data_IF_410247894796
#
_entry.id   IF_410247894796
#
_cell.length_a   1.000
_cell.length_b   1.000
_cell.length_c   1.000
_cell.angle_alpha   90.00
_cell.angle_beta   90.00
_cell.angle_gamma   90.00
#
_symmetry.space_group_name_H-M   'P 1'
#
loop_
_entity.id
_entity.type
_entity.pdbx_description
1 polymer ?
#
# COMPACT_ATOMS: atom_id res chain seq x y z
N UNK A 1 16.00 -0.62 8.50
CA UNK A 1 16.52 -2.02 8.52
C UNK A 1 17.51 -1.76 9.20
N UNK A 2 18.55 -3.21 9.47
CA UNK A 2 19.49 -3.29 10.45
C UNK A 2 20.56 -2.62 9.97
N UNK A 3 20.75 -2.21 8.67
CA UNK A 3 22.45 -1.45 8.29
C UNK A 3 23.28 -2.45 7.85
N UNK A 4 22.90 -4.06 7.36
CA UNK A 4 23.74 -5.11 7.01
C UNK A 4 23.56 -5.03 5.36
N UNK A 5 23.31 -4.59 4.49
CA UNK A 5 22.28 -4.35 3.49
C UNK A 5 23.64 -2.95 2.97
N UNK A 6 23.91 -2.85 1.35
CA UNK A 6 23.98 -1.92 0.77
C UNK A 6 23.19 -0.94 0.51
N UNK A 7 23.73 0.36 0.59
CA UNK A 7 22.70 1.62 0.22
C UNK A 7 22.17 1.26 -1.42
N UNK A 8 20.70 1.59 -1.30
CA UNK A 8 20.47 1.33 -2.88
C UNK A 8 19.34 2.46 -2.82
N UNK A 9 19.78 3.11 -3.96
CA UNK A 9 18.59 3.83 -4.77
C UNK A 9 17.04 3.27 -4.46
N UNK A 10 16.22 4.12 -3.66
CA UNK A 10 14.46 3.96 -3.37
C UNK A 10 14.09 5.09 -3.53
N UNK A 11 13.10 5.53 -3.57
CA UNK A 11 12.04 6.01 -2.91
C UNK A 11 11.79 5.53 -1.10
N UNK A 12 11.32 6.49 -0.16
CA UNK A 12 11.84 5.83 0.72
C UNK A 12 10.97 6.90 1.81
N UNK A 13 10.83 6.28 2.97
CA UNK A 13 9.96 7.27 4.35
C UNK A 13 11.24 7.51 5.02
N UNK A 14 12.79 6.59 5.00
CA UNK A 14 14.00 6.62 5.95
C UNK A 14 13.94 5.28 6.85
N UNK A 15 14.81 4.74 7.30
CA UNK A 15 15.45 3.52 7.52
C UNK A 15 14.37 3.47 8.76
N UNK A 16 14.68 4.40 9.60
CA UNK A 16 13.98 4.79 10.98
C UNK A 16 12.36 4.79 10.66
N UNK A 17 11.90 5.09 9.87
CA UNK A 17 10.42 4.78 9.99
C UNK A 17 9.56 4.28 11.15
N UNK A 18 8.43 3.85 11.91
CA UNK A 18 7.66 3.39 12.30
C UNK A 18 6.40 3.37 11.62
N UNK A 19 5.65 2.35 11.32
CA UNK A 19 4.23 2.77 11.16
C UNK A 19 3.53 2.63 12.56
N UNK A 20 1.92 3.67 12.24
CA UNK A 20 0.94 3.53 13.21
C UNK A 20 0.94 1.95 13.91
N UNK A 21 0.77 1.86 14.76
CA UNK A 21 0.55 0.58 15.50
C UNK A 21 -0.94 0.05 14.96
N UNK A 22 -1.96 0.92 14.77
CA UNK A 22 -3.29 0.71 14.32
C UNK A 22 -3.42 0.54 12.32
N UNK A 23 -2.32 0.37 12.09
CA UNK A 23 -2.00 -0.08 10.71
C UNK A 23 -2.00 -1.56 10.37
N UNK A 24 -3.72 -2.13 10.43
CA UNK A 24 -3.84 -3.20 9.49
C UNK A 24 -3.50 -3.64 8.63
N UNK A 25 -3.09 -2.90 7.45
CA UNK A 25 -3.09 -2.98 6.07
C UNK A 25 -1.88 -3.60 5.47
N UNK A 26 -0.81 -3.91 6.40
CA UNK A 26 0.18 -4.65 6.09
C UNK A 26 1.06 -4.44 5.65
N UNK A 27 1.00 -3.35 4.33
CA UNK A 27 2.40 -2.66 3.78
C UNK A 27 2.95 -1.68 4.79
N UNK A 28 3.99 -1.71 5.74
CA UNK A 28 4.77 -1.19 6.68
C UNK A 28 6.10 -1.05 6.39
N UNK A 29 6.77 -1.35 4.61
CA UNK A 29 8.14 -1.55 4.43
C UNK A 29 8.02 0.16 4.40
N UNK A 30 8.92 0.74 5.26
CA UNK A 30 9.23 2.15 4.30
C UNK A 30 9.64 2.51 3.08
N UNK A 31 10.00 1.38 2.56
CA UNK A 31 10.70 1.63 1.29
C UNK A 31 10.03 1.43 -0.38
N UNK A 32 10.22 1.53 -1.75
CA UNK A 32 9.90 0.47 -2.30
C UNK A 32 10.91 -0.06 -2.98
N UNK A 33 11.20 -1.29 -3.80
CA UNK A 33 12.08 -1.45 -4.43
C UNK A 33 12.85 -0.96 -5.20
N UNK A 34 13.96 -0.83 -5.54
CA UNK A 34 15.02 0.15 -6.70
C UNK A 34 14.47 -0.01 -7.96
N UNK A 35 14.00 -0.88 -8.78
CA UNK A 35 13.55 -0.96 -9.64
C UNK A 35 12.15 -0.25 -10.32
N UNK A 36 11.75 -0.38 -9.06
CA UNK A 36 9.93 -0.28 -8.87
C UNK A 36 10.13 1.56 -8.44
N UNK A 37 11.37 1.76 -7.68
CA UNK A 37 11.39 3.45 -7.67
C UNK A 37 11.90 4.11 -8.89
N UNK A 38 13.02 3.46 -9.67
CA UNK A 38 13.51 3.68 -10.91
C UNK A 38 12.44 4.44 -12.00
N UNK A 39 11.54 3.13 -12.26
CA UNK A 39 10.24 3.53 -13.17
C UNK A 39 8.98 4.14 -12.52
N UNK A 40 8.78 4.34 -11.54
CA UNK A 40 8.42 5.80 -10.88
C UNK A 40 9.48 6.89 -11.25
N UNK A 41 10.39 6.63 -11.10
CA UNK A 41 10.98 8.30 -11.19
C UNK A 41 11.24 8.38 -13.00
N UNK A 42 11.09 7.67 -13.43
CA UNK A 42 11.21 7.51 -14.86
C UNK A 42 9.84 7.73 -15.70
N UNK A 43 8.82 8.13 -14.78
CA UNK A 43 7.41 8.00 -15.33
C UNK A 43 7.07 6.92 -16.03
N UNK A 44 7.46 5.59 -16.19
CA UNK A 44 7.31 4.91 -16.59
C UNK A 44 5.59 4.08 -16.31
N UNK A 45 5.52 4.09 -14.47
CA UNK A 45 4.55 3.24 -14.10
C UNK A 45 3.88 5.09 -12.91
N UNK A 46 2.90 4.59 -12.90
CA UNK A 46 2.01 5.90 -11.67
C UNK A 46 2.17 5.04 -10.07
N UNK A 47 1.88 6.23 -9.33
CA UNK A 47 1.91 5.43 -8.14
C UNK A 47 0.21 6.14 -7.40
N UNK A 48 -0.23 5.33 -6.29
CA UNK A 48 -1.44 5.63 -5.66
C UNK A 48 -1.24 5.31 -4.23
N UNK A 49 -1.48 6.08 -3.51
CA UNK A 49 -2.33 5.30 -1.69
C UNK A 49 -3.76 5.48 -2.26
N UNK A 50 -4.19 4.11 -0.98
CA UNK A 50 -5.50 4.05 -0.65
C UNK A 50 -5.83 4.00 0.54
N UNK A 51 -6.44 4.45 1.20
CA UNK A 51 -6.46 4.60 3.05
C UNK A 51 -7.05 3.29 3.03
N UNK A 52 -6.91 2.61 4.45
CA UNK A 52 -7.22 0.95 4.77
C UNK A 52 -8.34 0.55 5.17
N UNK A 53 -9.98 1.62 5.43
CA UNK A 53 -10.98 1.46 5.47
C UNK A 53 -11.24 0.98 3.71
N UNK A 54 -11.15 2.01 3.16
CA UNK A 54 -11.18 1.78 1.66
C UNK A 54 -10.51 0.68 0.65
N UNK A 55 -9.37 0.70 1.29
CA UNK A 55 -8.99 -0.85 1.02
C UNK A 55 -9.70 -2.47 1.63
N UNK A 56 -10.09 -2.15 3.11
CA UNK A 56 -10.62 -3.68 3.84
C UNK A 56 -12.33 -3.29 2.82
N UNK A 57 -13.35 -2.49 2.33
CA UNK A 57 -14.21 -2.95 2.07
C UNK A 57 -14.73 -2.79 0.67
N UNK A 58 -13.22 -2.83 -0.27
CA UNK A 58 -12.94 -3.12 -1.85
C UNK A 58 -12.79 -4.60 -1.39
N UNK A 59 -12.38 -5.52 -0.50
CA UNK A 59 -11.53 -6.64 -0.44
C UNK A 59 -13.06 -7.30 0.24
N UNK A 60 -13.98 -6.77 1.29
CA UNK A 60 -14.88 -7.28 1.25
C UNK A 60 -15.87 -7.60 0.01
N UNK A 61 -15.97 -6.69 -0.70
CA UNK A 61 -16.75 -6.54 -1.98
C UNK A 61 -16.31 -7.91 -2.90
N UNK A 62 -14.99 -7.97 -2.73
CA UNK A 62 -14.48 -9.10 -3.45
C UNK A 62 -14.41 -10.37 -2.69
N UNK A 63 -14.05 -10.52 -1.81
CA UNK A 63 -14.64 -12.12 -1.18
C UNK A 63 -15.76 -12.43 -1.74
N UNK A 64 -17.12 -11.20 -1.20
CA UNK A 64 -18.34 -11.99 -1.52
C UNK A 64 -19.06 -11.89 -3.11
N UNK A 65 -18.28 -11.39 -3.52
CA UNK A 65 -18.61 -11.55 -5.40
C UNK A 65 -17.11 -12.85 -5.63
N UNK A 66 -16.41 -13.11 -5.31
CA UNK A 66 -15.13 -14.10 -5.72
C UNK A 66 -14.94 -14.90 -5.41
N UNK A 67 -15.71 -14.95 -3.96
CA UNK A 67 -15.70 -16.38 -2.96
C UNK A 67 -14.26 -16.05 -2.38
N UNK A 68 -13.36 -15.26 -2.58
CA UNK A 68 -11.47 -15.63 -2.52
C UNK A 68 -11.46 -15.03 -1.00
N UNK A 69 -11.10 -14.75 0.05
CA UNK A 69 -11.04 -13.96 1.27
C UNK A 69 -9.45 -13.31 0.67
N UNK A 70 -9.18 -12.06 0.33
CA UNK A 70 -7.82 -11.63 -0.24
C UNK A 70 -7.29 -11.05 1.04
N UNK A 71 -5.91 -11.42 0.73
CA UNK A 71 -4.32 -10.90 2.34
C UNK A 71 -5.06 -9.25 2.54
N UNK A 72 -5.25 -8.43 3.72
CA UNK A 72 -4.57 -7.18 3.84
C UNK A 72 -4.19 -6.06 2.83
N UNK A 73 -2.80 -6.85 2.53
CA UNK A 73 -1.93 -5.94 1.23
C UNK A 73 -2.55 -6.15 -0.03
N UNK A 74 -3.24 -7.53 -0.23
CA UNK A 74 -4.41 -7.69 -1.51
C UNK A 74 -5.20 -6.81 -1.93
N UNK A 75 -5.57 -6.47 -0.59
CA UNK A 75 -7.11 -5.65 -1.01
C UNK A 75 -6.63 -4.07 -1.28
N UNK A 76 -5.54 -3.40 -1.12
CA UNK A 76 -5.13 -1.78 -1.79
C UNK A 76 -4.78 -2.16 -3.28
N UNK A 77 -4.64 -3.61 -3.90
CA UNK A 77 -4.72 -3.73 -5.59
C UNK A 77 -6.49 -3.69 -6.37
N UNK A 78 -6.79 -4.45 -4.98
CA UNK A 78 -8.27 -4.65 -5.40
C UNK A 78 -9.12 -3.49 -5.37
N UNK A 79 -8.80 -2.53 -4.61
CA UNK A 79 -9.36 -0.80 -4.19
C UNK A 79 -8.92 -0.33 -5.85
N UNK A 80 -7.49 -0.28 -6.46
CA UNK A 80 -7.50 0.32 -7.07
C UNK A 80 -7.98 0.00 -8.68
N UNK A 81 -8.53 -1.44 -8.60
CA UNK A 81 -9.23 -2.30 -9.66
C UNK A 81 -10.66 -1.67 -9.69
N UNK A 82 -11.41 -1.88 -8.26
CA UNK A 82 -12.46 -1.18 -7.96
C UNK A 82 -12.92 0.20 -8.69
N UNK A 83 -11.44 1.42 -8.41
CA UNK A 83 -11.55 2.57 -8.71
C UNK A 83 -11.39 2.64 -10.54
N UNK A 84 -10.71 1.51 -11.52
CA UNK A 84 -10.63 1.81 -12.61
C UNK A 84 -11.84 1.08 -12.94
N UNK A 85 -12.64 0.36 -12.24
CA UNK A 85 -13.84 -0.37 -13.10
C UNK A 85 -14.90 0.61 -13.11
N UNK A 86 -14.95 1.42 -11.97
CA UNK A 86 -15.82 2.66 -11.72
C UNK A 86 -15.97 3.45 -12.79
N UNK A 87 -14.46 4.22 -13.14
CA UNK A 87 -13.99 4.96 -13.72
C UNK A 87 -14.23 3.84 -15.22
N UNK A 88 -14.38 3.38 -15.73
CA UNK A 88 -14.59 2.80 -17.08
C UNK A 88 -16.06 2.66 -17.05
N UNK A 89 -16.78 2.70 -15.85
CA UNK A 89 -18.15 2.09 -16.28
C UNK A 89 -18.72 3.94 -16.75
N UNK A 90 -18.19 4.79 -15.96
CA UNK A 90 -18.83 6.70 -16.02
C UNK A 90 -18.51 6.82 -17.45
N UNK A 91 -17.20 6.51 -18.11
CA UNK A 91 -16.72 6.94 -19.19
C UNK A 91 -17.08 5.87 -20.08
N UNK A 92 -18.13 5.15 -19.88
CA UNK A 92 -18.57 4.43 -20.79
C UNK A 92 -18.07 3.39 -21.79
N UNK A 93 -16.90 2.92 -21.19
CA UNK A 93 -15.74 1.84 -22.29
C UNK A 93 -15.71 1.14 -21.66
N UNK A 94 -15.41 0.01 -22.48
CA UNK A 94 -15.36 -1.14 -21.96
C UNK A 94 -13.36 -1.39 -21.48
N UNK A 95 -13.08 -1.90 -20.62
CA UNK A 95 -11.54 -1.92 -20.29
C UNK A 95 -11.50 -3.08 -19.78
N UNK A 96 -10.12 -3.67 -19.89
CA UNK A 96 -9.89 -4.78 -19.10
C UNK A 96 -8.74 -4.22 -18.20
N UNK A 97 -8.90 -4.97 -16.90
CA UNK A 97 -8.21 -4.30 -16.00
C UNK A 97 -7.31 -6.11 -15.34
N UNK A 98 -6.09 -6.11 -15.19
CA UNK A 98 -5.32 -7.19 -14.66
C UNK A 98 -4.87 -6.90 -13.43
N UNK A 99 -4.85 -7.36 -12.41
CA UNK A 99 -4.16 -6.81 -11.27
C UNK A 99 -3.72 -8.36 -10.65
N UNK A 100 -2.59 -8.25 -9.73
CA UNK A 100 -1.92 -9.17 -8.61
C UNK A 100 -2.88 -9.55 -7.44
N UNK A 101 -3.49 -10.27 -7.24
CA UNK A 101 -4.37 -11.45 -5.98
C UNK A 101 -2.50 -11.59 -5.83
N UNK A 102 -1.43 -10.93 -4.59
CA UNK A 102 -0.80 -10.93 -4.07
C UNK A 102 -0.77 -12.52 -2.82
N UNK A 103 -2.10 -12.73 -2.43
CA UNK A 103 -2.26 -13.65 -1.19
C UNK A 103 -3.62 -13.67 -0.54
N UNK A 104 -3.88 -14.71 -0.29
CA UNK A 104 -5.44 -14.38 0.28
C UNK A 104 -5.19 -14.12 1.75
N UNK A 105 -6.47 -14.36 2.54
CA UNK A 105 -6.42 -13.77 4.01
C UNK A 105 -6.71 -14.60 5.30
N UNK A 106 -6.88 -15.71 4.66
CA UNK A 106 -7.07 -17.24 6.26
C UNK A 106 -6.28 -16.78 6.85
N UNK A 107 -5.20 -16.49 7.19
CA UNK A 107 -4.23 -16.27 8.82
C UNK A 107 -4.55 -14.90 9.24
N UNK A 108 -5.32 -13.99 8.33
CA UNK A 108 -4.83 -12.47 8.63
C UNK A 108 -6.84 -11.68 8.95
N UNK A 109 -7.64 -13.10 9.48
CA UNK A 109 -8.84 -13.26 10.41
C UNK A 109 -8.81 -11.75 11.34
N UNK A 110 -7.73 -11.72 12.06
CA UNK A 110 -8.02 -10.11 12.89
C UNK A 110 -7.85 -8.98 12.58
N UNK A 111 -7.02 -8.82 11.90
CA UNK A 111 -7.48 -7.18 10.57
C UNK A 111 -8.73 -7.19 10.54
N UNK A 112 -9.46 -8.55 9.85
CA UNK A 112 -10.97 -8.58 9.14
C UNK A 112 -12.02 -8.14 10.55
N UNK A 113 -11.60 -8.98 11.33
CA UNK A 113 -12.76 -8.60 12.70
C UNK A 113 -12.44 -7.39 12.98
N UNK A 114 -11.16 -6.65 13.16
CA UNK A 114 -10.92 -5.34 13.54
C UNK A 114 -11.66 -3.92 12.95
N UNK A 115 -11.50 -4.49 11.52
CA UNK A 115 -12.26 -3.70 10.41
C UNK A 115 -14.09 -3.90 10.42
N UNK A 116 -14.59 -4.82 10.80
CA UNK A 116 -15.96 -5.04 11.41
C UNK A 116 -16.48 -4.57 12.26
N UNK A 117 -15.35 -4.19 13.57
CA UNK A 117 -16.15 -4.08 14.52
C UNK A 117 -15.83 -2.45 14.76
N UNK A 118 -15.23 -1.90 13.30
CA UNK A 118 -14.65 -0.42 13.33
C UNK A 118 -13.38 0.29 14.37
N UNK A 119 -13.01 -0.62 14.74
CA UNK A 119 -11.73 -0.32 15.17
C UNK A 119 -10.02 0.06 14.16
N UNK A 120 -10.64 0.44 12.76
CA UNK A 120 -9.72 0.52 11.90
C UNK A 120 -9.91 2.48 11.87
N UNK A 121 -8.89 2.82 11.51
CA UNK A 121 -9.03 4.19 11.29
C UNK A 121 -8.18 4.44 10.38
N UNK A 122 -8.44 5.50 9.65
CA UNK A 122 -7.42 5.87 8.23
C UNK A 122 -6.75 7.08 9.28
N UNK A 123 -5.39 6.89 9.08
CA UNK A 123 -4.23 7.79 9.44
C UNK A 123 -3.67 8.14 8.36
N UNK A 124 -3.50 9.46 8.50
CA UNK A 124 -2.55 10.64 7.60
C UNK A 124 -1.08 11.13 8.30
N UNK A 125 0.19 10.61 7.39
CA UNK A 125 1.18 11.47 8.19
C UNK A 125 1.02 12.75 7.86
N UNK A 126 1.35 13.87 8.87
CA UNK A 126 2.04 14.89 8.94
C UNK A 126 3.10 15.05 8.04
N UNK A 127 3.45 16.37 7.52
CA UNK A 127 4.68 16.51 6.05
C UNK A 127 5.85 16.66 7.26
N UNK A 128 5.92 17.01 8.47
CA UNK A 128 7.36 16.79 9.53
C UNK A 128 7.38 15.50 10.13
N UNK A 129 6.61 14.12 10.10
CA UNK A 129 6.27 12.98 10.13
C UNK A 129 6.90 12.29 9.07
N UNK A 130 6.88 12.60 7.86
CA UNK A 130 7.08 12.22 6.46
C UNK A 130 8.67 12.73 6.31
N UNK A 131 9.07 14.00 6.46
CA UNK A 131 10.40 13.92 6.25
C UNK A 131 10.89 14.02 7.42
N UNK A 132 10.87 13.42 8.94
CA UNK A 132 11.46 13.43 9.60
C UNK A 132 12.61 12.18 9.64
N UNK A 133 12.65 11.15 8.89
CA UNK A 133 13.19 9.78 8.78
C UNK A 133 14.06 10.04 7.68
N UNK A 134 13.98 10.87 6.98
CA UNK A 134 15.23 11.65 5.63
C UNK A 134 15.94 12.16 6.29
N UNK A 135 15.86 13.26 7.28
CA UNK A 135 17.14 14.00 7.88
C UNK A 135 18.44 12.52 8.09
N UNK A 136 17.87 11.49 8.08
CA UNK A 136 19.51 10.86 9.16
C UNK A 136 19.85 10.35 7.82
N UNK A 137 19.23 10.15 6.64
CA UNK A 137 19.63 9.94 5.26
C UNK A 137 21.53 10.85 4.58
N UNK A 138 21.51 12.50 5.11
CA UNK A 138 22.11 13.40 4.82
C UNK A 138 23.28 12.91 5.78
N UNK A 139 23.51 11.91 6.69
CA UNK A 139 24.56 11.63 7.23
C UNK A 139 25.42 10.80 6.44
N UNK A 140 24.68 10.65 5.76
CA UNK A 140 26.05 9.28 4.72
C UNK A 140 25.54 10.27 3.34
N UNK A 141 27.20 9.67 2.99
CA UNK A 141 27.95 10.15 1.95
C UNK A 141 27.03 9.77 0.18
N UNK A 142 26.51 10.46 0.05
CA UNK A 142 25.87 10.32 -1.53
C UNK A 142 26.78 9.57 -2.16
N UNK A 143 26.73 8.67 -3.03
CA UNK A 143 27.69 8.05 -3.80
C UNK A 143 26.89 8.47 -5.00
#
# INVERSE_FOLDING_TARGET
SVGLTPLLPMYTLGHTFVPDPIHAGGLRYHGAGAIVSQLLKDKVIEAQSVHQLACFDAGVKFANAEGIIPAPEATHGIAAVVREALKAKEEGTPKTILFNLCGHGHFDMSAYEDYFNGKLVDHELSYDELHQGLNELNAHPLV
#
